data_IF_167913482545
#
_entry.id   IF_167913482545
#
_cell.length_a   1.000
_cell.length_b   1.000
_cell.length_c   1.000
_cell.angle_alpha   90.00
_cell.angle_beta   90.00
_cell.angle_gamma   90.00
#
_symmetry.space_group_name_H-M   'P 1'
#
loop_
_entity.id
_entity.type
_entity.pdbx_description
1 polymer ?
#
# COMPACT_ATOMS: atom_id res chain seq x y z
N UNK A 1 33.67 -23.12 14.03
CA UNK A 1 32.59 -21.70 14.01
C UNK A 1 32.96 -20.94 13.98
N UNK A 2 33.36 -20.34 12.87
CA UNK A 2 33.85 -19.50 12.48
C UNK A 2 32.75 -18.69 11.67
N UNK A 3 31.82 -17.26 12.30
CA UNK A 3 31.58 -16.60 11.52
C UNK A 3 32.22 -15.46 11.08
N UNK A 4 32.16 -15.65 9.27
CA UNK A 4 32.34 -14.70 8.33
C UNK A 4 31.28 -13.86 8.17
N UNK A 5 31.51 -12.61 8.83
CA UNK A 5 30.66 -11.41 8.39
C UNK A 5 31.53 -10.41 7.83
N UNK A 6 31.45 -10.86 6.19
CA UNK A 6 32.15 -10.31 5.04
C UNK A 6 31.12 -8.90 5.08
N UNK A 7 31.97 -7.66 4.30
CA UNK A 7 30.99 -6.57 4.14
C UNK A 7 30.31 -7.22 2.86
N UNK A 8 28.87 -6.72 2.84
CA UNK A 8 28.07 -7.14 1.53
C UNK A 8 28.80 -6.03 0.45
N UNK A 9 28.68 -6.59 -0.71
CA UNK A 9 28.86 -5.87 -1.91
C UNK A 9 27.55 -5.21 -2.05
N UNK A 10 27.30 -4.29 -1.84
CA UNK A 10 25.94 -3.10 -2.28
C UNK A 10 26.35 -3.25 -3.97
N UNK A 11 25.85 -3.86 -4.92
CA UNK A 11 26.28 -4.03 -6.59
C UNK A 11 25.35 -2.76 -6.78
N UNK A 12 25.63 -1.46 -6.25
CA UNK A 12 24.56 -0.15 -6.73
C UNK A 12 24.95 -0.39 -8.62
N UNK A 13 23.78 -0.83 -9.20
CA UNK A 13 23.11 -0.23 -10.45
C UNK A 13 21.76 -0.44 -10.55
N UNK A 14 21.56 0.82 -11.01
CA UNK A 14 20.30 1.47 -11.70
C UNK A 14 19.48 2.66 -10.87
N UNK A 15 19.68 3.85 -11.13
CA UNK A 15 18.58 4.65 -12.39
C UNK A 15 19.13 5.70 -12.64
N UNK A 16 19.06 5.28 -14.11
CA UNK A 16 19.46 6.25 -15.43
C UNK A 16 19.47 5.51 -16.46
N UNK A 17 19.13 4.60 -16.57
CA UNK A 17 19.78 3.58 -18.29
C UNK A 17 17.92 3.57 -19.21
N UNK A 18 17.07 4.23 -19.28
CA UNK A 18 16.44 4.38 -20.45
C UNK A 18 15.59 5.50 -21.19
N UNK A 19 16.05 6.93 -20.67
CA UNK A 19 15.88 7.76 -21.74
C UNK A 19 16.57 9.05 -22.18
N UNK A 20 18.04 8.43 -22.63
CA UNK A 20 18.80 9.23 -23.02
C UNK A 20 19.70 8.59 -24.15
N UNK A 21 19.10 8.44 -25.24
CA UNK A 21 20.43 8.29 -26.59
C UNK A 21 20.78 9.55 -26.69
N UNK A 22 22.23 9.47 -26.09
CA UNK A 22 23.48 10.38 -26.76
C UNK A 22 24.60 9.63 -26.18
N UNK A 23 25.54 9.21 -27.25
CA UNK A 23 26.51 8.36 -27.03
C UNK A 23 27.79 9.76 -26.61
N UNK A 24 28.39 9.25 -25.65
CA UNK A 24 29.36 10.61 -24.96
C UNK A 24 30.24 9.46 -24.72
N UNK A 25 31.29 9.68 -25.01
CA UNK A 25 32.93 9.36 -25.13
C UNK A 25 34.01 9.31 -23.78
N UNK A 26 33.75 7.81 -23.06
CA UNK A 26 34.43 7.92 -21.85
C UNK A 26 35.52 7.87 -21.51
N UNK A 27 36.03 8.68 -21.16
CA UNK A 27 37.73 9.17 -20.34
C UNK A 27 37.33 8.98 -19.26
N UNK A 28 37.91 8.01 -18.44
CA UNK A 28 38.78 8.12 -17.01
C UNK A 28 37.80 9.11 -15.88
N UNK A 29 37.00 8.02 -15.27
CA UNK A 29 36.18 8.09 -14.26
C UNK A 29 36.99 7.83 -13.13
N UNK A 30 36.41 8.75 -12.51
CA UNK A 30 37.08 8.34 -10.91
C UNK A 30 35.64 8.64 -10.47
N UNK A 31 35.11 7.87 -9.66
CA UNK A 31 34.26 7.19 -9.39
C UNK A 31 33.65 7.89 -8.21
N UNK A 32 33.28 9.33 -8.45
CA UNK A 32 32.87 9.93 -7.00
C UNK A 32 31.35 8.90 -6.75
N UNK A 33 31.80 8.26 -5.32
CA UNK A 33 30.92 7.89 -4.89
C UNK A 33 29.74 8.55 -4.38
N UNK A 34 28.55 9.14 -5.67
CA UNK A 34 27.61 10.02 -5.06
C UNK A 34 26.95 8.97 -3.77
N UNK A 35 26.78 9.88 -3.18
CA UNK A 35 25.87 9.79 -1.74
C UNK A 35 24.24 8.86 -2.22
N UNK A 36 24.16 7.72 -1.24
CA UNK A 36 22.89 6.58 -1.76
C UNK A 36 21.74 8.04 -2.25
N UNK A 37 21.45 7.59 -3.39
CA UNK A 37 19.86 8.22 -3.17
C UNK A 37 19.01 8.27 -1.79
N UNK A 38 19.02 6.90 -1.51
CA UNK A 38 18.11 6.62 -0.01
C UNK A 38 18.62 6.59 1.00
N UNK A 39 18.33 7.01 2.55
CA UNK A 39 18.64 6.69 3.51
C UNK A 39 18.45 5.44 4.25
N UNK A 40 17.28 4.79 3.77
CA UNK A 40 16.69 3.40 4.16
C UNK A 40 16.21 3.00 3.27
N UNK A 41 16.90 1.47 3.63
CA UNK A 41 16.43 -0.08 2.77
C UNK A 41 15.52 -0.72 3.26
N UNK A 42 14.59 -1.02 2.79
CA UNK A 42 13.23 -1.50 3.51
C UNK A 42 13.34 -3.19 2.76
N UNK A 43 13.44 -4.47 3.22
CA UNK A 43 13.05 -5.16 3.25
C UNK A 43 11.96 -5.81 2.92
N UNK A 44 11.27 -6.59 1.38
CA UNK A 44 10.10 -6.75 1.26
C UNK A 44 9.44 -8.48 1.02
N UNK A 45 8.64 -9.00 1.84
CA UNK A 45 7.67 -10.13 1.07
C UNK A 45 6.42 -9.73 0.47
N UNK A 46 6.37 -10.54 -0.51
CA UNK A 46 5.05 -10.42 -1.33
C UNK A 46 5.42 -11.87 -2.42
N UNK A 47 4.26 -11.89 -2.85
CA UNK A 47 3.87 -12.59 -3.67
C UNK A 47 4.91 -13.15 -4.97
N UNK A 48 4.41 -13.84 -5.75
CA UNK A 48 5.31 -14.23 -7.20
C UNK A 48 4.93 -13.42 -8.22
N UNK A 49 3.97 -12.15 -7.86
CA UNK A 49 3.79 -11.13 -8.66
C UNK A 49 4.61 -9.95 -8.65
N UNK A 50 5.86 -9.80 -7.49
CA UNK A 50 6.63 -8.56 -7.51
C UNK A 50 7.52 -8.00 -8.13
N UNK A 51 8.14 -9.24 -8.75
CA UNK A 51 9.46 -8.72 -9.71
C UNK A 51 8.52 -7.86 -10.80
N UNK A 52 7.26 -8.29 -11.03
CA UNK A 52 6.65 -7.11 -12.05
C UNK A 52 5.91 -6.23 -11.49
N UNK A 53 5.60 -6.03 -10.32
CA UNK A 53 5.02 -4.78 -9.84
C UNK A 53 6.31 -4.07 -9.75
N UNK A 54 7.64 -4.63 -9.15
CA UNK A 54 8.39 -3.09 -9.15
C UNK A 54 9.40 -3.08 -10.66
N UNK A 55 9.09 -3.69 -11.75
CA UNK A 55 9.13 -3.18 -12.61
C UNK A 55 8.41 -2.20 -13.43
N UNK A 56 7.42 -2.23 -12.90
CA UNK A 56 5.94 -1.82 -13.75
C UNK A 56 5.11 -1.07 -12.88
N UNK A 57 5.41 -0.71 -11.63
CA UNK A 57 5.06 0.69 -10.55
C UNK A 57 5.57 1.70 -10.46
N UNK A 58 4.71 2.94 -11.53
CA UNK A 58 5.71 4.26 -11.85
C UNK A 58 5.28 5.38 -10.18
N UNK A 59 5.89 6.24 -10.48
CA UNK A 59 5.75 7.06 -9.38
C UNK A 59 7.30 7.41 -8.64
N UNK A 60 7.32 8.24 -7.68
CA UNK A 60 8.44 8.29 -6.75
C UNK A 60 8.20 8.00 -5.11
N UNK A 61 7.32 7.95 -5.02
CA UNK A 61 6.71 7.68 -3.93
C UNK A 61 7.23 7.27 -2.78
N UNK A 62 6.73 5.70 -3.42
CA UNK A 62 7.66 4.12 -3.23
C UNK A 62 8.15 3.48 -4.16
N UNK A 63 9.57 3.46 -4.10
CA UNK A 63 10.41 2.65 -5.56
C UNK A 63 10.34 0.96 -5.21
N UNK A 64 9.99 0.28 -5.24
CA UNK A 64 10.08 -1.06 -5.41
C UNK A 64 11.62 -1.61 -6.33
N UNK A 65 12.28 -2.68 -5.90
CA UNK A 65 13.52 -3.14 -6.36
C UNK A 65 13.41 -4.69 -6.09
N UNK A 66 13.89 -5.57 -7.18
CA UNK A 66 14.19 -6.74 -6.93
C UNK A 66 15.95 -6.88 -7.09
N UNK A 67 16.39 -7.92 -6.47
CA UNK A 67 18.34 -8.28 -6.86
C UNK A 67 17.83 -9.66 -6.93
N UNK A 68 18.70 -9.82 -8.05
CA UNK A 68 18.60 -11.66 -8.47
C UNK A 68 20.29 -11.89 -7.86
N UNK A 69 20.40 -12.51 -6.44
CA UNK A 69 21.37 -13.22 -6.13
C UNK A 69 21.40 -14.17 -6.46
N UNK A 70 22.38 -14.98 -7.66
CA UNK A 70 22.56 -16.37 -8.27
C UNK A 70 22.63 -17.34 -7.85
N UNK A 71 23.10 -17.25 -6.10
CA UNK A 71 22.87 -18.27 -5.39
C UNK A 71 22.08 -18.56 -3.84
N UNK A 72 21.55 -17.37 -3.89
CA UNK A 72 20.45 -16.47 -2.87
C UNK A 72 18.86 -16.82 -2.93
N UNK A 73 18.76 -16.48 -4.47
CA UNK A 73 17.43 -16.00 -4.77
C UNK A 73 17.14 -14.89 -4.87
N UNK A 74 16.25 -14.08 -4.92
CA UNK A 74 15.12 -12.72 -5.55
C UNK A 74 15.24 -12.04 -4.08
N UNK A 75 16.25 -11.74 -3.99
CA UNK A 75 15.74 -10.57 -2.27
C UNK A 75 14.69 -8.91 -3.45
N UNK A 76 13.91 -8.86 -2.19
CA UNK A 76 12.80 -7.83 -2.64
C UNK A 76 13.02 -6.90 -1.58
N UNK A 77 13.20 -5.31 -2.63
CA UNK A 77 13.39 -4.01 -1.58
C UNK A 77 12.60 -2.73 -2.09
N UNK A 78 12.57 -2.16 -1.13
CA UNK A 78 11.67 -0.81 -1.05
C UNK A 78 12.56 0.42 -0.39
N UNK A 79 11.94 1.40 -1.18
CA UNK A 79 12.69 2.79 -0.85
C UNK A 79 11.40 4.34 -1.04
N UNK A 80 11.57 5.22 -0.28
CA UNK A 80 10.89 6.21 -0.02
C UNK A 80 11.59 7.21 -0.01
N UNK A 81 11.52 8.39 -0.93
CA UNK A 81 12.29 9.81 0.03
C UNK A 81 11.75 10.36 1.03
N UNK A 82 10.40 10.27 1.25
CA UNK A 82 9.57 10.62 2.15
C UNK A 82 9.67 10.13 4.15
N UNK A 83 10.71 8.97 3.64
CA UNK A 83 11.35 8.53 4.78
C UNK A 83 12.76 8.59 5.16
N UNK A 84 13.29 9.56 4.32
CA UNK A 84 14.75 9.81 4.25
C UNK A 84 15.08 10.98 5.07
N UNK A 85 14.05 12.04 4.95
CA UNK A 85 14.00 12.99 6.09
C UNK A 85 14.34 12.50 7.41
N UNK A 86 13.70 11.72 8.06
CA UNK A 86 13.99 11.17 9.16
C UNK A 86 14.78 10.52 9.65
N UNK A 87 15.30 10.91 11.07
CA UNK A 87 16.61 10.58 11.43
C UNK A 87 16.90 9.60 12.32
N UNK A 88 15.08 9.14 13.19
CA UNK A 88 15.16 7.70 13.97
C UNK A 88 14.63 6.85 13.70
N UNK A 89 15.10 5.60 14.03
CA UNK A 89 14.33 4.15 13.04
C UNK A 89 12.91 4.30 14.14
N UNK A 90 12.48 4.93 14.95
CA UNK A 90 11.31 4.35 15.35
C UNK A 90 10.14 5.38 14.56
N UNK A 91 10.79 6.75 14.47
CA UNK A 91 9.76 7.66 13.23
C UNK A 91 9.95 6.90 11.76
N UNK A 92 11.49 6.43 11.17
CA UNK A 92 10.90 5.66 10.00
C UNK A 92 10.10 4.50 9.54
N UNK A 93 9.95 3.35 11.21
CA UNK A 93 9.29 2.68 11.10
C UNK A 93 7.84 2.72 11.15
N UNK A 94 7.43 3.67 11.75
CA UNK A 94 6.02 4.23 11.48
C UNK A 94 5.65 5.00 10.17
N UNK A 95 6.26 5.18 9.22
CA UNK A 95 6.45 6.08 8.14
C UNK A 95 5.70 5.20 7.29
N UNK A 96 7.05 4.08 7.56
CA UNK A 96 7.40 2.88 6.58
C UNK A 96 5.90 1.91 6.04
N UNK A 97 5.38 1.93 7.70
CA UNK A 97 3.90 0.97 8.12
C UNK A 97 3.54 1.58 7.26
N UNK A 98 3.07 3.30 7.52
CA UNK A 98 2.19 4.01 7.07
C UNK A 98 1.96 3.88 5.60
N UNK A 99 3.09 4.32 4.96
CA UNK A 99 2.95 3.99 3.28
C UNK A 99 2.61 2.59 2.52
N UNK A 100 3.19 1.36 3.73
CA UNK A 100 2.54 0.33 2.89
C UNK A 100 1.41 -0.01 2.93
N UNK A 101 0.78 0.53 3.86
CA UNK A 101 -0.86 0.67 3.99
C UNK A 101 -1.45 1.30 3.12
N UNK A 102 -0.95 2.34 2.40
CA UNK A 102 -1.37 3.15 1.11
C UNK A 102 -0.97 2.15 0.00
N UNK A 103 0.17 1.77 -0.18
CA UNK A 103 0.07 1.17 -1.24
C UNK A 103 0.15 -0.34 -1.87
N UNK A 104 -0.23 -0.93 -0.49
CA UNK A 104 -1.57 -2.11 -0.32
C UNK A 104 -3.34 -1.74 -0.75
N UNK A 105 -3.33 -0.81 -0.19
CA UNK A 105 -5.26 -0.14 -0.06
C UNK A 105 -5.18 0.14 -1.67
N UNK A 106 -4.07 0.80 -2.20
CA UNK A 106 -4.02 0.85 -3.43
C UNK A 106 -4.25 -0.32 -5.03
N UNK A 107 -3.09 -0.98 -4.42
CA UNK A 107 -2.84 -2.13 -5.11
C UNK A 107 -4.15 -3.20 -5.28
N UNK A 108 -4.97 -3.28 -3.79
CA UNK A 108 -6.19 -4.02 -4.03
C UNK A 108 -6.88 -3.73 -4.69
N UNK A 109 -7.15 -1.99 -4.29
CA UNK A 109 -8.33 -1.19 -5.67
C UNK A 109 -7.97 -1.63 -6.78
N UNK A 110 -7.15 -1.73 -7.30
CA UNK A 110 -6.23 -1.43 -9.28
C UNK A 110 -6.89 -3.32 -9.12
N UNK A 111 -6.42 -3.98 -8.67
CA UNK A 111 -6.47 -5.47 -8.33
C UNK A 111 -7.88 -6.06 -8.76
N UNK A 112 -9.05 -5.37 -8.30
CA UNK A 112 -10.29 -5.57 -7.71
C UNK A 112 -10.03 -6.82 -6.46
N UNK A 113 -8.97 -6.75 -5.61
CA UNK A 113 -9.18 -8.17 -4.40
C UNK A 113 -8.70 -9.42 -5.02
N UNK A 114 -8.05 -9.44 -6.42
CA UNK A 114 -7.54 -10.63 -7.09
C UNK A 114 -6.12 -11.02 -6.84
N UNK A 115 -5.62 -10.57 -6.27
CA UNK A 115 -3.99 -10.79 -6.17
C UNK A 115 -4.52 -10.40 -4.37
N UNK A 116 -4.54 -11.70 -3.48
CA UNK A 116 -4.48 -12.27 -2.03
C UNK A 116 -3.23 -11.55 -0.91
N UNK A 117 -2.03 -11.96 -1.74
CA UNK A 117 -0.81 -11.38 -1.40
C UNK A 117 -0.49 -9.70 -1.12
N UNK A 118 -0.45 -9.50 0.32
CA UNK A 118 0.45 -8.03 0.54
C UNK A 118 1.67 -7.59 0.02
N UNK A 119 1.59 -6.92 0.25
CA UNK A 119 3.27 -6.43 0.06
C UNK A 119 3.61 -6.24 1.37
N UNK A 120 4.45 -6.85 2.18
CA UNK A 120 4.97 -6.66 3.21
C UNK A 120 6.36 -6.23 3.59
N UNK A 121 6.72 -4.97 4.03
CA UNK A 121 8.07 -4.53 4.56
C UNK A 121 8.02 -4.89 6.11
N UNK A 122 9.11 -6.08 6.11
CA UNK A 122 9.72 -6.80 7.45
C UNK A 122 10.32 -6.13 8.06
N UNK A 123 11.61 -5.73 7.45
CA UNK A 123 12.40 -4.79 8.11
C UNK A 123 13.26 -3.71 7.28
N UNK A 124 13.77 -2.62 8.15
CA UNK A 124 14.68 -1.41 7.62
C UNK A 124 16.20 -0.98 8.10
N UNK A 125 16.73 -1.05 7.36
CA UNK A 125 18.19 -0.44 7.76
C UNK A 125 19.04 0.73 7.25
N UNK A 126 19.72 1.55 7.82
CA UNK A 126 20.39 2.68 7.21
C UNK A 126 21.43 1.94 6.18
N UNK A 127 21.08 2.52 4.83
CA UNK A 127 21.81 1.85 3.56
C UNK A 127 23.52 2.07 4.12
N UNK A 128 24.31 0.60 4.19
CA UNK A 128 25.84 0.33 4.96
C UNK A 128 26.16 0.54 6.03
N UNK A 129 25.19 0.56 6.52
CA UNK A 129 25.33 0.63 8.38
C UNK A 129 25.23 -0.76 8.88
N UNK A 130 24.72 -2.11 8.04
CA UNK A 130 24.43 -2.96 8.91
C UNK A 130 23.54 -3.18 10.21
N UNK A 131 22.80 -2.28 10.16
CA UNK A 131 21.51 -2.03 11.18
C UNK A 131 20.11 -2.67 10.39
N UNK A 132 19.55 -3.70 11.27
CA UNK A 132 18.35 -4.21 10.80
C UNK A 132 17.21 -4.12 12.22
N UNK A 133 16.30 -3.14 11.60
CA UNK A 133 15.03 -2.92 12.67
C UNK A 133 13.82 -3.45 11.69
N UNK A 134 12.74 -3.34 12.90
CA UNK A 134 11.69 -4.12 12.66
C UNK A 134 10.64 -3.11 11.45
N UNK A 135 9.38 -3.38 10.74
CA UNK A 135 8.93 -2.63 10.49
C UNK A 135 7.50 -2.78 11.24
N UNK A 136 7.27 -1.93 12.48
CA UNK A 136 6.44 -2.09 13.30
C UNK A 136 5.95 -0.59 13.54
N UNK A 137 4.05 -0.22 14.15
CA UNK A 137 4.04 1.03 14.31
C UNK A 137 3.02 0.37 15.37
N UNK A 138 3.31 1.79 16.52
CA UNK A 138 1.85 1.84 17.67
C UNK A 138 0.83 2.65 17.07
N UNK A 139 0.58 2.81 16.09
CA UNK A 139 -0.09 4.06 15.09
C UNK A 139 -0.24 4.44 13.94
N UNK A 140 -0.30 4.34 13.25
CA UNK A 140 -0.51 5.17 11.69
C UNK A 140 -0.38 6.87 11.89
N UNK A 141 0.62 7.02 11.10
CA UNK A 141 0.67 8.51 10.42
C UNK A 141 -0.22 8.59 9.60
N UNK A 142 -1.16 9.80 9.64
CA UNK A 142 -2.52 10.21 8.89
C UNK A 142 -1.66 10.89 7.57
N UNK A 143 -0.59 11.28 7.74
CA UNK A 143 0.00 11.80 6.45
C UNK A 143 1.40 11.51 6.16
N UNK A 144 2.08 10.31 5.55
CA UNK A 144 3.26 9.86 5.57
C UNK A 144 3.70 10.29 4.60
N UNK A 145 3.23 11.33 4.08
CA UNK A 145 4.20 12.21 2.97
C UNK A 145 5.13 12.91 3.38
N UNK A 146 6.26 13.14 3.02
CA UNK A 146 6.98 14.47 3.51
C UNK A 146 6.42 15.56 2.65
N UNK A 147 6.64 16.52 3.46
CA UNK A 147 6.24 17.99 2.53
C UNK A 147 7.02 18.88 2.01
N UNK A 148 8.19 18.36 1.44
CA UNK A 148 9.55 18.49 0.83
C UNK A 148 8.83 18.46 -0.72
N UNK A 149 8.70 19.83 -1.44
CA UNK A 149 8.83 19.65 -2.76
C UNK A 149 9.89 18.86 -3.65
N UNK A 150 11.06 19.34 -2.92
CA UNK A 150 12.13 18.44 -3.89
C UNK A 150 11.82 16.54 -4.42
N UNK A 151 11.18 16.05 -3.15
CA UNK A 151 10.65 14.72 -3.54
C UNK A 151 9.77 15.09 -4.98
N UNK A 152 9.12 15.34 -5.51
CA UNK A 152 7.85 15.69 -6.70
C UNK A 152 9.22 16.53 -8.12
N UNK A 153 10.13 16.90 -7.05
CA UNK A 153 10.99 17.73 -8.75
C UNK A 153 11.79 16.20 -9.60
N UNK A 154 11.06 16.18 -10.63
CA UNK A 154 12.07 15.71 -11.04
C UNK A 154 11.41 13.89 -11.77
N UNK A 155 9.80 14.25 -11.75
CA UNK A 155 9.01 13.37 -12.40
C UNK A 155 9.23 12.79 -14.31
N UNK A 156 10.32 12.15 -14.33
CA UNK A 156 10.42 11.88 -15.87
C UNK A 156 9.01 11.26 -16.66
N UNK A 157 8.91 11.55 -17.78
CA UNK A 157 7.81 10.87 -18.34
C UNK A 157 7.59 9.38 -17.85
N UNK A 158 8.53 8.67 -17.84
CA UNK A 158 8.15 7.14 -17.58
C UNK A 158 7.81 7.38 -15.62
N UNK A 159 7.75 7.94 -14.80
CA UNK A 159 7.17 8.17 -13.62
C UNK A 159 5.84 8.84 -13.49
N UNK A 160 5.26 9.12 -14.88
CA UNK A 160 3.97 9.32 -14.37
C UNK A 160 2.81 9.01 -14.08
N UNK A 161 2.47 9.42 -12.86
CA UNK A 161 2.02 7.86 -11.89
C UNK A 161 0.15 7.94 -12.33
N UNK A 162 -0.51 9.05 -13.68
CA UNK A 162 -1.60 8.14 -14.31
C UNK A 162 -1.82 7.35 -14.76
N UNK A 163 -0.67 6.96 -15.25
CA UNK A 163 -0.32 5.64 -16.23
C UNK A 163 -0.55 4.36 -15.50
N UNK A 164 -1.01 4.07 -14.07
CA UNK A 164 -1.15 2.80 -13.45
C UNK A 164 -2.12 3.74 -12.26
N UNK A 165 -3.52 3.10 -11.85
CA UNK A 165 -4.54 3.03 -10.98
C UNK A 165 -3.89 3.22 -9.91
N UNK A 166 -3.38 1.91 -9.27
CA UNK A 166 -2.93 2.41 -8.34
C UNK A 166 -2.01 3.29 -7.85
N UNK A 167 -0.86 3.82 -8.99
CA UNK A 167 0.20 4.91 -8.39
C UNK A 167 -0.47 5.91 -8.40
N UNK A 168 -1.74 6.08 -9.23
CA UNK A 168 -2.29 7.40 -9.40
C UNK A 168 -2.66 7.53 -8.43
N UNK A 169 -3.09 6.61 -7.35
CA UNK A 169 -4.48 6.47 -6.48
C UNK A 169 -2.98 7.35 -4.99
N UNK A 170 -2.25 6.92 -5.06
CA UNK A 170 -0.74 6.91 -4.11
C UNK A 170 -0.50 8.40 -4.17
N UNK A 171 -0.07 8.61 -5.66
CA UNK A 171 0.06 10.02 -6.04
C UNK A 171 -0.63 11.13 -4.85
N UNK A 172 -2.35 10.85 -5.09
CA UNK A 172 -3.29 11.65 -5.00
C UNK A 172 -3.42 11.71 -3.69
N UNK A 173 -3.25 10.51 -3.23
CA UNK A 173 -3.06 10.62 -1.82
C UNK A 173 -2.38 11.94 -0.55
N UNK A 174 -1.43 12.19 -1.27
CA UNK A 174 -0.59 13.25 -0.56
C UNK A 174 -1.69 14.41 -0.47
N UNK A 175 -2.75 14.82 -0.98
CA UNK A 175 -3.08 15.95 -0.93
C UNK A 175 -4.88 15.57 -0.32
N UNK A 176 -5.68 14.90 -0.81
CA UNK A 176 -6.70 14.23 -1.00
C UNK A 176 -6.41 13.32 0.20
N UNK A 177 -7.19 13.89 2.11
CA UNK A 177 -7.31 13.04 2.85
C UNK A 177 -8.46 12.05 2.63
N UNK A 178 -9.53 12.13 1.89
CA UNK A 178 -10.65 11.42 1.93
C UNK A 178 -10.21 10.00 0.92
N UNK A 179 -9.34 10.25 0.21
CA UNK A 179 -9.07 8.96 -0.35
C UNK A 179 -8.00 8.25 0.13
N UNK A 180 -6.95 9.12 1.02
CA UNK A 180 -5.88 9.27 1.85
C UNK A 180 -6.56 7.61 2.79
N UNK A 181 -7.89 8.25 3.51
CA UNK A 181 -8.30 7.43 4.73
C UNK A 181 -8.73 6.03 4.33
N UNK A 182 -9.64 6.43 2.46
CA UNK A 182 -10.24 4.85 2.59
C UNK A 182 -8.83 3.97 2.26
N UNK A 183 -7.50 4.46 1.29
CA UNK A 183 -6.83 3.58 1.00
C UNK A 183 -5.90 3.23 2.28
N UNK A 184 -6.06 3.96 3.49
CA UNK A 184 -5.60 3.10 4.57
C UNK A 184 -6.52 1.99 5.17
N UNK A 185 -8.14 2.10 5.14
CA UNK A 185 -8.84 1.12 5.19
C UNK A 185 -8.91 -0.24 4.43
N UNK A 186 -8.54 0.54 2.97
CA UNK A 186 -8.61 -0.68 2.11
C UNK A 186 -7.30 -1.56 2.59
N UNK A 187 -5.89 -1.35 2.70
CA UNK A 187 -4.86 -1.61 2.57
C UNK A 187 -4.61 -2.08 4.32
N UNK A 188 -5.78 -1.92 5.35
CA UNK A 188 -5.80 -2.87 6.35
C UNK A 188 -6.46 -4.47 6.23
N UNK A 189 -7.00 -4.74 5.25
CA UNK A 189 -8.08 -5.80 4.83
C UNK A 189 -7.06 -6.66 4.95
N UNK A 190 -7.28 -7.72 5.86
CA UNK A 190 -5.96 -9.23 5.63
C UNK A 190 -6.95 -10.08 5.99
N UNK A 191 -6.57 -11.81 5.33
CA UNK A 191 -6.97 -12.81 6.07
C UNK A 191 -6.08 -13.92 6.37
N UNK A 192 -4.82 -13.13 6.69
CA UNK A 192 -3.34 -13.97 7.07
C UNK A 192 -3.34 -14.66 8.69
N UNK A 193 -4.61 -14.45 9.46
CA UNK A 193 -4.60 -14.96 10.67
C UNK A 193 -6.21 -14.57 11.64
N UNK A 194 -6.10 -15.35 12.04
CA UNK A 194 -7.94 -14.90 12.99
C UNK A 194 -7.96 -13.64 13.49
N UNK A 195 -7.37 -13.05 14.35
CA UNK A 195 -7.61 -12.00 14.72
C UNK A 195 -7.50 -10.77 13.23
N UNK A 196 -6.86 -10.97 12.63
CA UNK A 196 -6.61 -10.49 11.07
C UNK A 196 -7.91 -10.17 10.56
N UNK A 197 -8.83 -11.52 10.50
CA UNK A 197 -10.18 -11.90 9.55
C UNK A 197 -11.08 -10.95 10.58
N UNK A 198 -10.86 -11.17 12.24
CA UNK A 198 -12.26 -10.41 13.04
C UNK A 198 -11.63 -8.86 12.34
N UNK A 199 -10.79 -7.93 12.58
CA UNK A 199 -10.62 -6.75 11.78
C UNK A 199 -10.72 -6.02 10.85
N UNK A 200 -10.50 -7.64 9.51
CA UNK A 200 -11.40 -7.31 8.19
C UNK A 200 -12.64 -6.65 8.02
N UNK A 201 -13.66 -7.75 8.79
CA UNK A 201 -15.01 -7.31 9.16
C UNK A 201 -15.15 -5.84 9.76
N UNK A 202 -14.61 -5.85 10.72
CA UNK A 202 -15.17 -4.12 11.07
C UNK A 202 -13.98 -3.21 9.97
N UNK A 203 -13.34 -3.26 9.84
CA UNK A 203 -12.96 -2.26 8.25
C UNK A 203 -13.37 -2.21 7.33
N UNK A 204 -14.04 -3.61 6.85
CA UNK A 204 -15.18 -2.97 5.63
C UNK A 204 -16.58 -2.23 6.07
N UNK A 205 -16.82 -2.77 7.24
CA UNK A 205 -17.68 -2.13 7.72
C UNK A 205 -17.52 -0.36 7.29
N UNK A 206 -16.02 -0.40 8.24
CA UNK A 206 -15.73 1.26 8.05
C UNK A 206 -15.46 1.79 6.37
N UNK A 207 -15.22 0.86 5.20
CA UNK A 207 -15.07 1.16 4.14
C UNK A 207 -16.10 1.37 4.11
N UNK A 208 -17.64 0.85 3.87
CA UNK A 208 -19.26 1.43 3.31
C UNK A 208 -19.03 2.31 3.98
N UNK A 209 -19.16 2.61 5.13
CA UNK A 209 -19.67 4.29 5.73
C UNK A 209 -18.55 5.10 5.14
N UNK A 210 -17.13 4.93 4.92
CA UNK A 210 -15.93 5.97 4.58
C UNK A 210 -17.13 5.84 3.10
N UNK A 211 -17.24 5.36 2.17
CA UNK A 211 -17.75 5.31 0.52
C UNK A 211 -18.72 5.85 0.80
N UNK A 212 -19.92 5.81 1.31
CA UNK A 212 -21.58 6.30 1.78
C UNK A 212 -21.15 7.81 2.13
N UNK A 213 -20.44 7.75 3.11
CA UNK A 213 -19.90 9.42 3.41
C UNK A 213 -19.47 10.19 2.51
N UNK A 214 -18.63 9.96 1.67
CA UNK A 214 -18.02 10.61 0.42
C UNK A 214 -18.93 10.65 -0.60
N UNK A 215 -19.46 9.84 -1.25
CA UNK A 215 -20.37 10.14 -2.04
C UNK A 215 -21.34 11.19 -1.62
N UNK A 216 -21.71 11.57 -0.56
CA UNK A 216 -22.88 12.72 -0.60
C UNK A 216 -21.62 14.20 -1.04
N UNK A 217 -20.72 14.33 -1.47
CA UNK A 217 -20.06 15.35 -2.39
C UNK A 217 -19.96 15.16 -3.43
N UNK A 218 -20.45 13.86 -3.75
CA UNK A 218 -20.65 13.95 -5.15
C UNK A 218 -22.00 14.22 -6.17
N UNK A 219 -23.09 14.09 -4.92
CA UNK A 219 -24.42 13.75 -4.83
C UNK A 219 -24.83 12.47 -5.79
N UNK A 220 -24.16 11.64 -5.46
CA UNK A 220 -24.12 10.17 -5.65
C UNK A 220 -24.70 9.21 -4.40
N UNK A 221 -25.36 8.00 -4.66
CA UNK A 221 -25.93 7.24 -3.72
C UNK A 221 -24.56 5.87 -3.38
N UNK A 222 -24.90 5.31 -2.39
CA UNK A 222 -23.51 3.74 -2.16
C UNK A 222 -24.54 2.72 -3.15
N UNK A 223 -25.52 2.99 -4.04
CA UNK A 223 -26.28 2.00 -4.45
C UNK A 223 -25.78 1.97 -5.86
N UNK A 224 -25.25 3.24 -6.69
CA UNK A 224 -24.42 3.63 -8.00
C UNK A 224 -22.72 2.45 -7.80
N UNK A 225 -22.47 2.02 -6.33
CA UNK A 225 -21.22 1.18 -6.43
C UNK A 225 -21.66 -0.02 -6.61
N UNK A 226 -22.66 -0.67 -5.57
CA UNK A 226 -22.95 -1.99 -5.26
C UNK A 226 -24.11 -2.51 -5.48
N UNK A 227 -24.82 -3.62 -5.21
CA UNK A 227 -26.58 -3.79 -4.77
C UNK A 227 -26.74 -3.59 -3.25
N UNK A 228 -27.80 -2.98 -3.35
CA UNK A 228 -28.48 -2.71 -2.07
C UNK A 228 -28.83 -3.38 -1.31
N UNK A 229 -29.39 -4.64 -1.52
CA UNK A 229 -29.71 -6.00 -0.82
C UNK A 229 -28.65 -6.40 -0.28
N UNK A 230 -27.50 -6.60 -1.32
CA UNK A 230 -26.11 -7.15 -0.62
C UNK A 230 -25.32 -6.14 0.24
N UNK A 231 -25.41 -5.14 0.28
CA UNK A 231 -24.58 -3.88 1.22
C UNK A 231 -25.91 -3.95 2.29
N UNK A 232 -27.35 -4.43 2.84
CA UNK A 232 -27.93 -4.61 3.66
C UNK A 232 -27.51 -6.08 4.13
N UNK A 233 -27.60 -6.70 3.31
CA UNK A 233 -27.15 -8.38 4.12
C UNK A 233 -25.87 -8.12 4.98
N UNK A 234 -24.95 -7.67 3.86
CA UNK A 234 -23.27 -7.12 4.81
C UNK A 234 -24.08 -6.47 6.13
N UNK A 235 -24.29 -5.38 6.16
CA UNK A 235 -24.63 -4.52 7.38
C UNK A 235 -25.35 -5.52 7.93
N UNK A 236 -26.55 -6.17 8.28
CA UNK A 236 -27.02 -7.29 9.06
C UNK A 236 -26.30 -7.79 9.44
N UNK A 237 -25.19 -8.81 8.89
CA UNK A 237 -24.50 -9.47 9.35
C UNK A 237 -23.04 -8.93 10.52
N UNK A 238 -22.85 -7.61 9.96
CA UNK A 238 -21.57 -7.03 10.81
C UNK A 238 -22.16 -6.54 12.54
N UNK A 239 -23.58 -6.16 12.09
CA UNK A 239 -24.29 -5.87 13.22
C UNK A 239 -25.44 -6.98 14.28
N UNK A 240 -24.79 -7.93 13.95
CA UNK A 240 -25.08 -9.08 14.84
C UNK A 240 -24.48 -10.22 14.96
N UNK A 241 -24.18 -10.41 16.57
CA UNK A 241 -23.32 -11.30 16.81
C UNK A 241 -23.83 -12.61 16.77
N UNK A 242 -24.84 -13.32 16.83
CA UNK A 242 -25.59 -14.14 16.75
C UNK A 242 -25.24 -14.94 15.21
N UNK A 243 -24.70 -14.11 14.24
CA UNK A 243 -24.74 -14.24 12.97
C UNK A 243 -23.00 -14.64 12.41
N UNK A 244 -22.07 -14.02 12.93
CA UNK A 244 -20.49 -14.03 12.58
C UNK A 244 -19.51 -14.23 13.72
N UNK A 245 -20.43 -14.27 14.84
CA UNK A 245 -19.96 -14.52 16.21
C UNK A 245 -18.93 -13.01 16.58
N UNK A 246 -17.70 -13.53 17.04
CA UNK A 246 -16.46 -12.62 17.33
C UNK A 246 -16.38 -11.64 16.05
N UNK A 247 -16.31 -11.54 14.97
CA UNK A 247 -16.45 -11.21 13.80
C UNK A 247 -17.41 -9.56 13.69
N UNK A 248 -18.20 -9.95 14.49
CA UNK A 248 -19.56 -9.23 14.61
C UNK A 248 -18.93 -7.66 15.30
N UNK A 249 -19.55 -6.74 14.79
CA UNK A 249 -18.99 -4.99 15.23
C UNK A 249 -19.23 -4.52 16.86
N UNK A 250 -21.15 -5.37 17.27
CA UNK A 250 -21.40 -5.18 17.99
C UNK A 250 -22.03 -6.83 18.78
N UNK A 251 -21.61 -6.13 20.19
CA UNK A 251 -21.82 -7.54 20.76
C UNK A 251 -23.70 -8.45 20.97
N UNK A 252 -23.55 -8.94 21.67
CA UNK A 252 -25.02 -9.66 21.97
C UNK A 252 -26.35 -8.60 22.09
N UNK A 253 -27.35 -8.55 20.59
CA UNK A 253 -28.17 -7.98 20.39
C UNK A 253 -29.61 -8.86 20.27
N UNK A 254 -30.63 -8.21 20.79
CA UNK A 254 -31.99 -9.26 20.71
C UNK A 254 -32.53 -8.97 19.57
N UNK A 255 -31.64 -8.92 18.39
CA UNK A 255 -32.74 -8.49 16.95
C UNK A 255 -32.37 -9.95 16.52
N UNK A 256 -33.63 -10.07 15.67
CA UNK A 256 -34.05 -11.41 14.86
C UNK A 256 -33.07 -11.31 13.58
N UNK A 257 -32.04 -11.72 13.13
CA UNK A 257 -31.14 -12.12 11.67
C UNK A 257 -32.41 -11.71 10.76
N UNK A 258 -31.94 -11.46 9.83
CA UNK A 258 -32.59 -11.29 8.64
C UNK A 258 -32.17 -12.36 7.76
N UNK A 259 -33.25 -12.92 7.43
CA UNK A 259 -33.15 -14.28 6.56
C UNK A 259 -32.15 -14.23 5.46
N UNK A 260 -31.60 -13.48 5.25
CA UNK A 260 -30.24 -13.66 4.06
C UNK A 260 -28.95 -12.70 4.55
N UNK A 261 -27.91 -13.24 5.16
CA UNK A 261 -26.66 -12.63 5.53
C UNK A 261 -25.75 -12.73 4.90
N UNK A 262 -24.73 -12.12 4.47
CA UNK A 262 -23.38 -12.49 4.14
C UNK A 262 -22.62 -13.04 5.59
N UNK A 263 -22.21 -14.77 5.83
CA UNK A 263 -21.21 -15.09 6.57
C UNK A 263 -20.21 -15.47 6.18
N UNK A 264 -19.91 -15.55 5.18
CA UNK A 264 -18.70 -15.91 4.49
C UNK A 264 -17.51 -14.67 4.25
N UNK A 265 -16.73 -14.36 4.61
CA UNK A 265 -15.30 -13.24 4.69
C UNK A 265 -15.00 -13.00 3.43
N UNK A 266 -14.79 -13.87 2.34
CA UNK A 266 -13.94 -14.18 1.35
C UNK A 266 -15.14 -13.15 0.65
N UNK A 267 -16.79 -13.52 0.52
CA UNK A 267 -17.73 -12.99 -0.33
C UNK A 267 -17.83 -11.68 0.46
N UNK A 268 -17.49 -11.01 1.34
CA UNK A 268 -18.02 -9.40 2.11
C UNK A 268 -16.91 -8.74 1.24
N UNK A 269 -15.87 -9.25 1.45
CA UNK A 269 -14.12 -8.84 0.42
C UNK A 269 -14.85 -8.87 -0.79
N UNK A 270 -15.49 -9.70 -1.27
CA UNK A 270 -15.51 -9.64 -3.03
C UNK A 270 -16.44 -8.61 -3.34
N UNK A 271 -17.57 -7.95 -2.24
CA UNK A 271 -18.47 -7.40 -2.56
C UNK A 271 -17.81 -5.85 -2.01
N UNK A 272 -17.25 -5.70 -1.45
CA UNK A 272 -16.74 -4.01 -0.69
C UNK A 272 -15.48 -3.46 -0.95
N UNK A 273 -14.52 -4.61 -1.68
CA UNK A 273 -13.59 -3.99 -2.43
C UNK A 273 -14.17 -3.73 -3.70
N UNK A 274 -14.63 -4.35 -4.64
CA UNK A 274 -15.54 -3.64 -5.96
C UNK A 274 -16.32 -2.52 -5.63
N UNK A 275 -16.93 -2.26 -5.27
CA UNK A 275 -17.89 -1.29 -4.57
C UNK A 275 -16.53 -0.13 -4.32
N UNK A 276 -15.81 -0.13 -3.25
CA UNK A 276 -15.00 1.41 -3.18
C UNK A 276 -14.15 0.94 -4.64
N UNK A 277 -13.38 0.13 -5.26
CA UNK A 277 -12.83 0.42 -6.46
C UNK A 277 -13.82 1.39 -7.51
N UNK A 278 -14.70 0.90 -7.58
CA UNK A 278 -15.72 1.56 -8.77
C UNK A 278 -16.09 3.38 -7.96
N UNK A 279 -15.95 3.20 -6.76
CA UNK A 279 -16.08 4.74 -5.95
C UNK A 279 -14.91 5.56 -6.46
N UNK A 280 -14.08 5.23 -6.50
CA UNK A 280 -12.33 5.73 -6.50
C UNK A 280 -12.54 6.40 -7.74
N UNK A 281 -12.73 5.42 -8.58
CA UNK A 281 -12.32 5.38 -10.08
C UNK A 281 -13.44 6.87 -10.81
N UNK A 282 -14.30 6.64 -9.74
CA UNK A 282 -15.35 7.69 -9.88
C UNK A 282 -15.26 9.13 -9.42
N UNK A 283 -14.51 9.11 -8.20
CA UNK A 283 -14.60 9.83 -7.08
C UNK A 283 -12.78 11.14 -7.62
N UNK A 284 -12.11 10.19 -8.48
CA UNK A 284 -11.00 10.61 -8.93
C UNK A 284 -11.46 11.11 -10.18
N UNK A 285 -11.98 10.92 -10.66
CA UNK A 285 -12.74 11.62 -12.38
C UNK A 285 -13.46 12.82 -11.87
N UNK A 286 -14.26 12.54 -10.90
CA UNK A 286 -14.91 14.31 -10.86
C UNK A 286 -13.80 15.11 -9.92
N UNK A 287 -13.23 14.74 -8.93
CA UNK A 287 -12.14 15.33 -8.33
C UNK A 287 -11.41 16.09 -8.43
N UNK A 288 -10.37 15.23 -9.80
CA UNK A 288 -8.80 15.22 -9.86
C UNK A 288 -9.07 14.78 -11.45
N UNK A 289 -9.56 15.67 -12.21
CA UNK A 289 -9.94 15.54 -13.99
C UNK A 289 -8.35 15.68 -14.65
#
# INVERSE_FOLDING_TARGET
MTEINGPRRCLRQFIDAQCFTRTVNVTKLEFIRMPPLHKWEITVSSGSYFPHLAQNFPGDDISLSDEDEEEQGIAFYAYSRHVDELDTPAGAAQRIYSLQLLLNGALRLEWEGVHTHSVRFNTFGRIGSGEINSVYARSIEENPFSESSVIDEGLGYCKNPKVKFSAHLLYLAKTDEDLRTLLFLVGLVSTESPIESILTWNTLYRIVDTVKNNAKYLNCSLEEFADKNKIKAFKAACNNMSIIGLNARHGAANNEPPPQVITDLDEAINLIIPMATKFCQFYVQARHP
#
